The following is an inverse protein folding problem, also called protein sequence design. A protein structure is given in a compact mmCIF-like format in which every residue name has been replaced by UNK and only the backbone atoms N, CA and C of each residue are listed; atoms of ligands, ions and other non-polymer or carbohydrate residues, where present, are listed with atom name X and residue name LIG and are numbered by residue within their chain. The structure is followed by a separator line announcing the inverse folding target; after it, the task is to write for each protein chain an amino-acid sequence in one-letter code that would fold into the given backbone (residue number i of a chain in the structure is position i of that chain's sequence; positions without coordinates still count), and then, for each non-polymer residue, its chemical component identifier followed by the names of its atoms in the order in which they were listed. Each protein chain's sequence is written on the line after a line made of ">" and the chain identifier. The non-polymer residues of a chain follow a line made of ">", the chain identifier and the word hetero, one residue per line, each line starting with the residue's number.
data_IF_260864932640
#
_entry.id   IF_260864932640
#
_cell.length_a   1.000
_cell.length_b   1.000
_cell.length_c   1.000
_cell.angle_alpha   90.00
_cell.angle_beta   90.00
_cell.angle_gamma   90.00
#
_symmetry.space_group_name_H-M   'P 1'
#
loop_
_entity.id
_entity.type
_entity.pdbx_description
1 polymer ?
#
# COMPACT_ATOMS: atom_id res chain seq x y z
N UNK A 1 30.44 -23.32 0.36
CA UNK A 1 31.03 -21.94 0.15
C UNK A 1 29.38 -21.56 -0.63
N UNK A 2 28.70 -20.75 0.58
CA UNK A 2 27.63 -19.63 -0.26
C UNK A 2 28.53 -18.59 -0.87
N UNK A 3 28.06 -18.26 -2.03
CA UNK A 3 28.86 -17.52 -2.37
C UNK A 3 27.93 -15.90 -2.11
N UNK A 4 28.35 -14.95 -1.21
CA UNK A 4 27.53 -13.67 -1.32
C UNK A 4 27.28 -13.20 -2.51
N UNK A 5 26.25 -13.37 -3.11
CA UNK A 5 25.71 -12.22 -4.32
C UNK A 5 25.98 -10.72 -3.74
N UNK A 6 27.13 -10.38 -4.29
CA UNK A 6 26.74 -8.50 -4.43
C UNK A 6 25.72 -8.47 -5.23
N UNK A 7 24.47 -7.89 -4.24
CA UNK A 7 23.12 -6.79 -4.85
C UNK A 7 23.76 -6.04 -5.57
N UNK A 8 23.41 -5.72 -6.46
CA UNK A 8 23.53 -4.52 -7.56
C UNK A 8 22.71 -3.39 -6.42
N UNK A 9 23.11 -2.43 -6.04
CA UNK A 9 22.63 -1.00 -5.24
C UNK A 9 21.39 -0.71 -6.07
N UNK A 10 20.91 -0.78 -7.42
CA UNK A 10 20.18 -0.58 -8.49
C UNK A 10 19.21 -1.84 -8.69
N UNK A 11 19.05 -2.96 -7.47
CA UNK A 11 17.77 -4.01 -7.74
C UNK A 11 17.22 -4.11 -6.66
N UNK A 12 16.25 -2.88 -5.97
CA UNK A 12 15.20 -3.17 -5.12
C UNK A 12 14.17 -4.37 -5.48
N UNK A 13 13.77 -5.36 -4.64
CA UNK A 13 13.07 -5.92 -5.15
C UNK A 13 11.97 -5.46 -4.38
N UNK A 14 10.34 -6.03 -4.91
CA UNK A 14 9.01 -5.29 -4.99
C UNK A 14 8.98 -5.53 -3.32
N UNK A 15 9.05 -6.55 -3.03
CA UNK A 15 8.50 -7.11 -1.13
C UNK A 15 9.97 -5.74 -0.66
N UNK A 16 11.26 -6.07 -0.91
CA UNK A 16 11.98 -5.14 -0.10
C UNK A 16 11.67 -3.42 -0.21
N UNK A 17 11.09 -3.07 -1.33
CA UNK A 17 10.59 -2.20 -1.02
C UNK A 17 9.37 -1.84 -0.49
N UNK A 18 8.14 -2.27 -0.42
CA UNK A 18 7.21 -2.71 0.74
C UNK A 18 7.75 -2.88 1.92
N UNK A 19 9.11 -3.56 2.36
CA UNK A 19 9.25 -3.71 3.48
C UNK A 19 10.09 -2.12 3.96
N UNK A 20 10.34 -1.81 3.06
CA UNK A 20 10.76 -0.19 3.74
C UNK A 20 9.79 0.69 3.40
N UNK A 21 8.58 0.46 3.40
CA UNK A 21 7.53 1.57 3.48
C UNK A 21 6.85 1.45 4.35
N UNK A 22 7.04 0.39 5.85
CA UNK A 22 6.46 0.11 7.51
C UNK A 22 6.99 1.21 7.68
N UNK A 23 6.06 1.97 8.26
CA UNK A 23 6.24 3.02 9.16
C UNK A 23 5.62 4.06 8.33
N UNK A 24 5.38 4.22 6.79
CA UNK A 24 5.06 5.15 6.43
C UNK A 24 3.80 5.07 5.32
N UNK A 25 3.55 6.47 4.90
CA UNK A 25 2.15 6.71 4.49
C UNK A 25 2.36 5.85 2.96
N UNK A 26 1.63 5.07 2.76
CA UNK A 26 1.29 4.45 1.39
C UNK A 26 0.02 4.91 0.92
N UNK A 27 -0.14 5.01 -0.56
CA UNK A 27 -1.70 4.98 -1.52
C UNK A 27 -1.76 3.62 -1.80
N UNK A 28 -2.56 3.07 -1.77
CA UNK A 28 -3.09 1.61 -2.30
C UNK A 28 -4.43 1.81 -3.33
N UNK A 29 -4.17 1.43 -4.65
CA UNK A 29 -5.07 1.51 -5.75
C UNK A 29 -5.34 -0.30 -5.24
N UNK A 30 -6.93 -0.23 -5.47
CA UNK A 30 -7.57 -1.47 -5.90
C UNK A 30 -8.16 -1.95 -7.24
N UNK A 31 -8.91 -2.87 -7.31
CA UNK A 31 -9.76 -3.14 -8.92
C UNK A 31 -10.81 -2.62 -9.22
N UNK A 32 -11.24 -2.24 -8.03
CA UNK A 32 -13.02 -1.63 -8.02
C UNK A 32 -13.35 -0.02 -7.59
N UNK A 33 -12.07 0.96 -8.55
CA UNK A 33 -12.23 2.30 -8.68
C UNK A 33 -12.01 2.79 -6.79
N UNK A 34 -11.82 2.11 -6.16
CA UNK A 34 -11.12 2.18 -4.48
C UNK A 34 -10.25 2.60 -4.47
N UNK A 35 -9.33 3.31 -3.81
CA UNK A 35 -8.22 3.94 -3.14
C UNK A 35 -8.18 4.20 -1.93
N UNK A 36 -6.93 3.81 -1.40
CA UNK A 36 -6.69 3.83 -0.11
C UNK A 36 -5.15 4.16 0.48
N UNK A 37 -5.46 5.32 1.04
CA UNK A 37 -4.22 6.32 2.02
C UNK A 37 -4.34 5.59 3.68
N UNK A 38 -3.02 5.24 3.95
CA UNK A 38 -2.85 4.82 5.49
C UNK A 38 -1.27 5.04 5.69
N UNK A 39 -1.23 4.98 6.84
CA UNK A 39 0.05 4.49 7.50
C UNK A 39 0.32 2.49 7.29
N UNK A 40 1.51 2.47 6.57
CA UNK A 40 2.05 0.67 6.61
C UNK A 40 2.37 0.22 7.89
N UNK A 41 1.49 -0.51 8.69
CA UNK A 41 2.13 -1.05 10.14
C UNK A 41 2.81 -2.47 9.48
N UNK A 42 2.18 -3.12 8.36
CA UNK A 42 2.88 -4.50 8.12
C UNK A 42 2.33 -5.44 6.96
N UNK A 43 2.74 -6.36 6.44
CA UNK A 43 2.35 -6.92 5.68
C UNK A 43 2.82 -8.72 5.68
N UNK A 44 1.87 -9.56 5.13
CA UNK A 44 2.18 -11.00 5.27
C UNK A 44 2.76 -11.48 3.63
N UNK A 45 2.88 -12.44 3.55
CA UNK A 45 3.53 -13.03 1.89
C UNK A 45 2.31 -12.95 0.74
N UNK A 46 1.01 -12.76 1.59
CA UNK A 46 -0.42 -12.62 0.60
C UNK A 46 -0.24 -10.90 0.23
N UNK A 47 1.03 -10.24 0.70
CA UNK A 47 0.62 -9.15 0.91
C UNK A 47 -0.92 -8.65 1.05
N UNK A 48 -1.29 -9.00 1.99
CA UNK A 48 -2.44 -8.73 3.27
C UNK A 48 -2.06 -7.17 4.01
N UNK A 49 -2.45 -6.34 3.82
CA UNK A 49 -1.95 -5.21 4.44
C UNK A 49 -2.77 -4.68 5.67
N UNK A 50 -1.46 -4.14 6.71
CA UNK A 50 -2.52 -3.73 8.38
C UNK A 50 -1.94 -2.73 7.88
N UNK A 51 -3.32 -1.44 8.26
CA UNK A 51 -2.89 -0.26 8.07
C UNK A 51 -3.68 0.36 9.09
N UNK A 52 -3.24 1.93 9.61
CA UNK A 52 -3.68 3.00 10.39
C UNK A 52 -3.81 4.04 9.64
N UNK A 53 -4.36 5.04 10.43
CA UNK A 53 -4.83 6.22 10.12
C UNK A 53 -5.69 6.63 8.54
N UNK A 54 -6.58 5.43 8.28
CA UNK A 54 -6.94 5.14 6.53
C UNK A 54 -7.63 6.21 6.39
N UNK A 55 -7.44 6.36 5.39
CA UNK A 55 -8.76 7.30 4.42
C UNK A 55 -9.04 6.41 3.08
N UNK A 56 -10.15 5.79 3.26
CA UNK A 56 -10.93 5.39 2.03
C UNK A 56 -11.59 6.01 1.15
N UNK A 57 -11.60 6.12 -0.41
CA UNK A 57 -11.68 7.09 -1.51
C UNK A 57 -12.22 5.76 -2.62
N UNK A 58 -14.01 6.03 -2.50
CA UNK A 58 -14.42 5.11 -3.71
C UNK A 58 -15.06 6.08 -4.65
N UNK A 59 -15.34 5.79 -5.89
CA UNK A 59 -15.57 6.66 -7.20
C UNK A 59 -17.18 5.92 -7.26
N UNK A 60 -18.17 6.71 -6.95
CA UNK A 60 -19.51 6.02 -7.43
C UNK A 60 -20.12 7.21 -8.25
N UNK A 61 -21.24 6.62 -8.60
CA UNK A 61 -21.84 6.98 -9.92
C UNK A 61 -22.05 8.55 -9.51
N UNK A 62 -22.57 8.63 -8.03
CA UNK A 62 -22.91 10.05 -7.30
C UNK A 62 -21.90 10.82 -7.05
N UNK A 63 -20.66 10.48 -7.29
CA UNK A 63 -19.67 11.10 -6.98
C UNK A 63 -18.29 10.57 -5.70
N UNK A 64 -17.60 11.52 -5.45
CA UNK A 64 -16.38 10.62 -4.59
C UNK A 64 -17.10 10.43 -3.12
N UNK A 65 -17.10 9.23 -2.65
CA UNK A 65 -17.40 8.89 -1.26
C UNK A 65 -15.60 8.94 -0.14
N UNK A 66 -16.10 9.32 0.71
CA UNK A 66 -14.89 9.33 1.44
C UNK A 66 -14.97 8.69 3.00
N UNK A 67 -14.72 7.68 3.40
CA UNK A 67 -14.41 7.20 4.52
C UNK A 67 -12.93 7.38 5.62
N UNK A 68 -13.08 7.63 6.85
CA UNK A 68 -11.95 7.31 7.70
C UNK A 68 -12.27 6.19 8.58
N UNK A 69 -11.32 5.62 9.20
CA UNK A 69 -10.81 3.86 9.21
C UNK A 69 -9.71 4.22 10.25
N UNK A 70 -9.95 3.57 11.63
CA UNK A 70 -8.78 3.98 12.15
C UNK A 70 -7.42 2.75 12.11
N UNK A 71 -8.17 1.27 12.30
CA UNK A 71 -7.30 0.34 11.73
C UNK A 71 -7.98 -0.56 11.14
N UNK A 72 -7.40 -1.23 9.81
CA UNK A 72 -7.98 -2.29 9.24
C UNK A 72 -6.86 -3.49 8.80
N UNK A 73 -7.33 -4.48 7.79
CA UNK A 73 -6.55 -5.54 7.35
C UNK A 73 -7.27 -5.23 6.24
N UNK A 74 -6.39 -5.29 5.20
CA UNK A 74 -6.94 -5.00 3.59
C UNK A 74 -6.70 -6.48 2.84
N UNK A 75 -7.37 -6.71 2.08
CA UNK A 75 -7.43 -8.15 1.40
C UNK A 75 -6.57 -7.83 0.25
N UNK A 76 -5.13 -8.55 0.17
CA UNK A 76 -4.12 -8.48 -1.07
C UNK A 76 -4.56 -8.99 -2.21
N UNK A 77 -5.47 -9.40 -2.51
CA UNK A 77 -6.13 -9.80 -3.45
C UNK A 77 -6.70 -9.19 -4.69
N UNK A 78 -7.29 -8.14 -4.03
CA UNK A 78 -7.49 -6.45 -4.64
C UNK A 78 -7.01 -5.58 -4.73
N UNK A 79 -5.37 -5.73 -4.50
CA UNK A 79 -4.33 -4.84 -4.31
C UNK A 79 -4.18 -4.64 -5.68
N UNK A 80 -3.49 -3.77 -6.64
CA UNK A 80 -3.33 -3.40 -7.85
C UNK A 80 -2.28 -2.67 -8.03
N UNK A 81 -1.90 -1.60 -7.15
CA UNK A 81 -1.09 -0.90 -7.31
C UNK A 81 -0.18 -0.27 -5.71
N UNK A 82 0.92 -0.11 -5.16
CA UNK A 82 1.22 0.27 -4.02
C UNK A 82 2.00 1.37 -4.52
N UNK A 83 1.90 2.54 -3.85
CA UNK A 83 2.42 4.08 -4.08
C UNK A 83 3.43 4.34 -2.86
N UNK A 84 4.20 4.03 -2.28
CA UNK A 84 5.09 4.87 -1.97
C UNK A 84 5.10 6.17 -1.13
N UNK A 85 4.92 6.80 -0.09
CA UNK A 85 4.93 8.12 0.18
C UNK A 85 3.74 9.06 -0.90
N UNK A 86 2.59 8.07 -1.01
CA UNK A 86 1.80 9.11 -1.87
C UNK A 86 0.66 9.56 -1.26
N UNK A 87 0.59 10.95 -1.17
CA UNK A 87 -0.67 11.23 -1.05
C UNK A 87 -1.73 11.45 -1.89
N UNK A 88 -2.93 11.64 -1.81
CA UNK A 88 -3.97 11.45 -2.85
C UNK A 88 -3.49 12.14 -4.43
N UNK A 89 -4.17 11.83 -5.17
CA UNK A 89 -3.88 12.70 -6.73
C UNK A 89 -4.84 13.80 -6.68
N UNK A 90 -4.98 14.89 -5.94
CA UNK A 90 -5.43 16.25 -6.23
C UNK A 90 -5.85 16.94 -4.59
N UNK A 91 -4.87 16.17 -3.88
CA UNK A 91 -4.71 17.31 -2.51
C UNK A 91 -3.39 17.74 -2.94
#
# INVERSE_FOLDING_TARGET
>A
MSASVATNPSTVLPLELVDKCIGSRIHIIMKNDKEIVGTLLGFDDFVNMLLEDVTEYETTPEGKRITKLDLILLNGNNITMLVPGGDMPGE
#
